data_IF_735305634194
#
_entry.id   IF_735305634194
#
_cell.length_a   1.000
_cell.length_b   1.000
_cell.length_c   1.000
_cell.angle_alpha   90.00
_cell.angle_beta   90.00
_cell.angle_gamma   90.00
#
_symmetry.space_group_name_H-M   'P 1'
#
loop_
_entity.id
_entity.type
_entity.pdbx_description
1 polymer ?
#
# COMPACT_ATOMS: atom_id res chain seq x y z
N UNK A 1 -57.31 -78.79 -40.02
CA UNK A 1 -56.98 -77.50 -40.64
C UNK A 1 -57.05 -76.32 -39.56
N UNK A 2 -57.58 -76.43 -38.79
CA UNK A 2 -57.89 -75.59 -37.70
C UNK A 2 -56.48 -75.15 -36.84
N UNK A 3 -55.38 -76.59 -36.30
CA UNK A 3 -54.40 -76.51 -35.68
C UNK A 3 -53.30 -75.88 -36.13
N UNK A 4 -52.96 -75.72 -37.55
CA UNK A 4 -51.98 -75.13 -38.01
C UNK A 4 -52.19 -73.69 -38.10
N UNK A 5 -53.58 -72.70 -38.22
CA UNK A 5 -53.64 -71.68 -37.98
C UNK A 5 -53.26 -70.83 -36.98
N UNK A 6 -53.70 -71.60 -35.61
CA UNK A 6 -52.99 -71.15 -34.30
C UNK A 6 -52.07 -71.61 -34.09
N UNK A 7 -50.96 -72.30 -34.45
CA UNK A 7 -49.40 -72.75 -34.16
C UNK A 7 -48.45 -71.33 -35.01
N UNK A 8 -49.34 -70.83 -36.21
CA UNK A 8 -49.31 -69.69 -37.04
C UNK A 8 -48.84 -68.61 -36.49
N UNK A 9 -49.84 -68.56 -35.64
CA UNK A 9 -50.57 -67.32 -34.97
C UNK A 9 -49.85 -66.95 -34.09
N UNK A 10 -49.28 -67.76 -33.37
CA UNK A 10 -48.61 -67.61 -31.72
C UNK A 10 -47.34 -67.48 -32.36
N UNK A 11 -46.31 -68.44 -33.16
CA UNK A 11 -45.37 -68.20 -33.89
C UNK A 11 -45.00 -66.54 -34.46
N UNK A 12 -45.51 -66.51 -35.08
CA UNK A 12 -45.65 -64.33 -35.23
C UNK A 12 -45.88 -63.76 -34.27
N UNK A 13 -46.79 -64.42 -32.99
CA UNK A 13 -46.51 -63.22 -32.18
C UNK A 13 -45.18 -63.57 -30.54
N UNK A 14 -44.72 -64.49 -30.98
CA UNK A 14 -43.62 -64.84 -30.61
C UNK A 14 -42.37 -64.49 -31.11
N UNK A 15 -42.52 -64.37 -32.55
CA UNK A 15 -41.19 -63.53 -33.36
C UNK A 15 -41.55 -61.88 -33.02
N UNK A 16 -43.12 -61.15 -33.26
CA UNK A 16 -43.19 -60.08 -32.82
C UNK A 16 -42.54 -59.74 -31.24
N UNK A 17 -43.01 -60.24 -30.20
CA UNK A 17 -42.67 -60.23 -28.82
C UNK A 17 -40.66 -60.06 -28.89
N UNK A 18 -40.27 -60.69 -29.76
CA UNK A 18 -38.56 -60.78 -29.48
C UNK A 18 -37.85 -59.98 -30.55
N UNK A 19 -38.66 -59.43 -31.70
CA UNK A 19 -38.12 -58.13 -32.07
C UNK A 19 -38.53 -56.82 -31.60
N UNK A 20 -39.67 -56.52 -30.74
CA UNK A 20 -39.17 -55.32 -29.64
C UNK A 20 -38.65 -55.69 -28.63
N UNK A 21 -38.63 -56.92 -28.07
CA UNK A 21 -36.99 -57.12 -26.90
C UNK A 21 -36.07 -56.48 -27.27
N UNK A 22 -35.44 -57.15 -28.59
CA UNK A 22 -34.39 -56.48 -29.34
C UNK A 22 -34.26 -55.01 -29.74
N UNK A 23 -35.23 -54.48 -29.62
CA UNK A 23 -35.40 -52.98 -30.22
C UNK A 23 -35.20 -52.79 -28.86
N UNK A 24 -35.84 -52.46 -27.66
CA UNK A 24 -35.89 -52.38 -26.75
C UNK A 24 -34.44 -52.40 -26.01
N UNK A 25 -34.30 -53.04 -26.06
CA UNK A 25 -32.82 -53.71 -25.64
C UNK A 25 -31.44 -52.65 -26.31
N UNK A 26 -31.37 -52.51 -27.79
CA UNK A 26 -30.64 -51.65 -28.37
C UNK A 26 -31.11 -50.40 -28.44
N UNK A 27 -32.09 -49.67 -27.55
CA UNK A 27 -32.62 -48.48 -27.71
C UNK A 27 -31.95 -48.17 -26.01
N UNK A 28 -32.16 -49.08 -25.04
CA UNK A 28 -31.21 -49.34 -23.90
C UNK A 28 -30.05 -49.11 -23.93
N UNK A 29 -29.34 -49.78 -24.51
CA UNK A 29 -27.93 -49.93 -24.88
C UNK A 29 -27.23 -48.66 -25.00
N UNK A 30 -27.68 -48.33 -26.22
CA UNK A 30 -27.33 -46.94 -26.93
C UNK A 30 -28.03 -45.34 -25.76
N UNK A 31 -29.13 -45.51 -24.95
CA UNK A 31 -28.95 -44.39 -24.05
C UNK A 31 -28.23 -44.77 -22.97
N UNK A 32 -27.62 -46.06 -22.87
CA UNK A 32 -26.64 -45.91 -21.63
C UNK A 32 -25.20 -45.98 -22.14
N UNK A 33 -24.81 -45.52 -23.45
CA UNK A 33 -23.64 -45.68 -23.92
C UNK A 33 -23.53 -43.93 -23.93
N UNK A 34 -24.61 -43.40 -24.67
CA UNK A 34 -24.77 -41.72 -24.51
C UNK A 34 -24.94 -41.40 -22.88
N UNK A 35 -25.03 -41.92 -21.92
CA UNK A 35 -24.63 -41.25 -20.38
C UNK A 35 -23.81 -41.46 -19.78
N UNK A 36 -23.04 -42.66 -20.27
CA UNK A 36 -22.01 -43.15 -19.84
C UNK A 36 -20.47 -41.84 -20.73
N UNK A 37 -20.56 -41.87 -22.14
CA UNK A 37 -20.06 -40.49 -22.96
C UNK A 37 -20.13 -39.25 -22.07
N UNK A 38 -20.88 -39.11 -22.02
CA UNK A 38 -21.79 -37.46 -21.16
C UNK A 38 -21.06 -37.56 -19.69
N UNK A 39 -21.08 -38.60 -18.99
CA UNK A 39 -20.23 -39.21 -17.49
C UNK A 39 -18.64 -38.84 -17.62
N UNK A 40 -18.00 -39.21 -18.75
CA UNK A 40 -16.58 -38.81 -19.41
C UNK A 40 -15.99 -38.10 -19.33
N UNK A 41 -16.86 -37.34 -20.40
CA UNK A 41 -16.79 -35.84 -21.27
C UNK A 41 -17.03 -34.99 -19.88
N UNK A 42 -17.90 -35.41 -19.23
CA UNK A 42 -17.36 -34.36 -17.39
C UNK A 42 -16.87 -34.32 -16.76
N UNK A 43 -16.29 -35.84 -16.53
CA UNK A 43 -14.67 -36.43 -15.97
C UNK A 43 -13.56 -35.56 -16.02
N UNK A 44 -13.52 -35.53 -17.35
CA UNK A 44 -13.05 -35.25 -18.09
C UNK A 44 -12.43 -33.61 -18.02
N UNK A 45 -13.55 -32.98 -17.83
CA UNK A 45 -13.89 -31.51 -17.84
C UNK A 45 -13.25 -31.04 -16.46
N UNK A 46 -13.36 -31.84 -15.84
CA UNK A 46 -13.26 -31.67 -13.85
C UNK A 46 -11.69 -31.91 -13.86
N UNK A 47 -10.89 -33.05 -14.49
CA UNK A 47 -9.57 -32.80 -14.30
C UNK A 47 -9.16 -32.02 -14.84
N UNK A 48 -9.33 -31.45 -16.48
CA UNK A 48 -8.47 -30.70 -16.97
C UNK A 48 -8.85 -29.04 -15.83
N UNK A 49 -9.85 -28.49 -15.79
CA UNK A 49 -10.16 -27.57 -14.40
C UNK A 49 -8.88 -27.78 -13.83
N UNK A 50 -8.89 -29.19 -12.42
CA UNK A 50 -8.06 -28.99 -11.40
C UNK A 50 -6.74 -29.03 -11.79
N UNK A 51 -5.99 -29.70 -13.17
CA UNK A 51 -4.69 -29.52 -13.36
C UNK A 51 -4.57 -28.07 -14.04
N UNK A 52 -5.31 -27.23 -14.22
CA UNK A 52 -5.42 -25.59 -14.65
C UNK A 52 -5.12 -25.04 -13.50
N UNK A 53 -5.94 -24.95 -12.35
CA UNK A 53 -5.72 -24.40 -10.91
C UNK A 53 -4.41 -24.98 -10.06
N UNK A 54 -4.08 -26.26 -10.67
CA UNK A 54 -2.77 -26.48 -10.03
C UNK A 54 -1.28 -25.89 -10.80
N UNK A 55 -1.58 -25.72 -11.83
CA UNK A 55 -0.35 -24.93 -12.98
C UNK A 55 -0.89 -23.41 -12.32
N UNK A 56 -1.35 -22.76 -12.16
CA UNK A 56 -2.02 -21.33 -11.75
C UNK A 56 -1.51 -21.34 -10.41
N UNK A 57 -1.47 -22.46 -9.20
CA UNK A 57 -0.68 -22.25 -8.15
C UNK A 57 0.44 -22.17 -8.15
N UNK A 58 1.30 -23.45 -9.00
CA UNK A 58 2.79 -23.26 -9.27
C UNK A 58 3.73 -22.31 -9.66
N UNK A 59 2.45 -21.54 -10.75
CA UNK A 59 3.05 -20.68 -11.30
C UNK A 59 3.67 -19.17 -10.29
N UNK A 60 2.14 -19.77 -9.57
CA UNK A 60 2.31 -18.12 -8.41
C UNK A 60 3.16 -18.34 -7.44
N UNK A 61 3.26 -19.65 -6.70
CA UNK A 61 4.27 -20.17 -5.98
C UNK A 61 5.73 -19.47 -6.53
N UNK A 62 6.10 -20.28 -7.85
CA UNK A 62 7.13 -19.43 -8.48
C UNK A 62 7.71 -18.04 -8.68
N UNK A 63 6.54 -17.24 -9.10
CA UNK A 63 6.71 -15.99 -8.95
C UNK A 63 6.67 -15.40 -7.59
N UNK A 64 6.26 -16.12 -6.52
CA UNK A 64 7.00 -15.27 -4.95
C UNK A 64 8.48 -16.09 -4.84
N UNK A 65 8.74 -17.13 -5.01
CA UNK A 65 9.86 -17.73 -4.90
C UNK A 65 10.99 -16.29 -5.85
N UNK A 66 10.83 -16.04 -6.82
CA UNK A 66 11.50 -15.42 -7.39
C UNK A 66 11.68 -13.70 -7.22
N UNK A 67 10.75 -13.24 -6.75
CA UNK A 67 9.92 -12.09 -5.83
C UNK A 67 10.53 -11.81 -4.35
N UNK A 68 10.91 -12.80 -3.63
CA UNK A 68 10.55 -12.77 -2.25
C UNK A 68 12.51 -11.99 -2.03
N UNK A 69 12.98 -12.79 -2.52
CA UNK A 69 14.62 -12.27 -2.23
C UNK A 69 14.90 -11.24 -2.99
N UNK A 70 14.19 -10.68 -3.94
CA UNK A 70 14.42 -8.96 -4.36
C UNK A 70 13.91 -8.16 -3.24
N UNK A 71 12.66 -7.90 -2.77
CA UNK A 71 11.93 -7.54 -1.93
C UNK A 71 12.86 -7.86 -0.65
N UNK A 72 13.24 -8.65 -0.26
CA UNK A 72 14.34 -8.67 0.91
C UNK A 72 15.51 -8.01 0.88
N UNK A 73 16.19 -8.07 -0.30
CA UNK A 73 17.43 -7.38 -0.88
C UNK A 73 16.60 -5.20 -0.47
N UNK A 74 15.82 -4.89 -1.12
CA UNK A 74 14.90 -4.23 -0.82
C UNK A 74 14.88 -3.21 0.48
N UNK A 75 14.36 -3.97 1.33
CA UNK A 75 14.01 -3.78 3.17
C UNK A 75 15.30 -4.39 3.74
N UNK A 76 16.63 -4.80 3.35
CA UNK A 76 17.50 -4.29 3.88
C UNK A 76 18.41 -3.26 3.83
N UNK A 77 18.14 -2.91 2.13
CA UNK A 77 18.34 -1.84 1.88
C UNK A 77 18.06 -0.27 2.78
N UNK A 78 17.04 -0.47 3.29
CA UNK A 78 15.97 0.68 3.72
C UNK A 78 16.63 0.36 4.91
N UNK A 79 16.91 -0.68 6.09
CA UNK A 79 17.23 -0.90 7.37
C UNK A 79 18.64 -0.35 7.23
N UNK A 80 19.79 -0.16 6.45
CA UNK A 80 20.61 0.15 6.49
C UNK A 80 20.74 1.77 6.43
N UNK A 81 19.74 2.01 5.02
CA UNK A 81 19.40 3.88 5.02
C UNK A 81 19.20 4.23 6.52
N UNK A 82 18.10 3.52 7.11
CA UNK A 82 17.66 4.13 8.44
C UNK A 82 18.49 3.94 9.76
N UNK A 83 19.30 2.78 9.91
CA UNK A 83 20.35 2.85 11.23
C UNK A 83 21.64 3.32 10.95
N UNK A 84 21.17 4.72 10.51
CA UNK A 84 22.73 5.59 10.59
C UNK A 84 22.17 6.78 10.22
N UNK A 85 22.92 7.98 10.74
CA UNK A 85 22.80 9.39 10.43
C UNK A 85 22.45 9.51 9.72
N UNK A 86 22.23 10.78 8.93
CA UNK A 86 22.04 11.02 7.66
C UNK A 86 23.52 11.90 7.33
N UNK A 87 23.98 11.99 5.93
CA UNK A 87 25.03 12.48 5.91
C UNK A 87 24.93 14.15 5.36
N UNK A 88 25.46 14.83 5.70
CA UNK A 88 25.44 16.54 5.60
C UNK A 88 24.35 16.80 3.95
N UNK A 89 24.87 16.36 3.03
CA UNK A 89 24.27 16.13 1.74
C UNK A 89 22.67 15.32 1.66
N UNK A 90 22.62 14.66 2.45
CA UNK A 90 21.24 13.72 2.74
C UNK A 90 20.31 14.94 3.71
N UNK A 91 20.74 15.33 4.64
CA UNK A 91 19.99 16.61 4.93
C UNK A 91 19.90 17.92 4.36
N UNK A 92 20.71 18.41 3.54
CA UNK A 92 20.92 19.51 2.72
C UNK A 92 19.76 18.99 1.54
N UNK A 93 19.80 17.50 0.83
CA UNK A 93 18.55 17.36 -0.04
C UNK A 93 17.50 17.15 0.38
N UNK A 94 16.94 17.06 1.78
CA UNK A 94 15.64 16.81 2.53
C UNK A 94 15.09 18.44 3.15
N UNK A 95 16.57 18.86 3.28
CA UNK A 95 15.75 20.56 3.65
C UNK A 95 15.44 21.52 2.19
N UNK A 96 16.06 21.18 1.10
CA UNK A 96 15.89 21.98 -0.08
C UNK A 96 15.04 21.05 -1.37
N UNK A 97 14.23 19.98 -0.47
CA UNK A 97 13.00 19.01 -1.33
C UNK A 97 11.77 19.92 -2.13
N UNK A 98 11.82 21.19 -1.72
CA UNK A 98 11.13 21.86 -2.04
C UNK A 98 11.48 23.18 -3.66
N UNK A 99 13.00 22.52 -3.83
CA UNK A 99 13.64 23.80 -4.94
C UNK A 99 13.13 22.71 -6.07
N UNK A 100 13.39 23.44 -7.20
CA UNK A 100 13.00 22.89 -8.42
C UNK A 100 14.25 22.26 -8.82
N UNK A 101 13.58 21.03 -9.68
CA UNK A 101 15.07 20.51 -10.05
C UNK A 101 14.63 20.02 -11.24
N UNK A 102 13.80 21.19 -12.25
CA UNK A 102 13.30 20.49 -13.51
C UNK A 102 12.47 19.87 -13.73
N UNK A 103 12.21 18.31 -12.95
CA UNK A 103 11.33 17.67 -13.21
C UNK A 103 10.13 17.85 -12.03
N UNK A 104 8.56 17.50 -12.22
CA UNK A 104 7.86 17.61 -11.48
C UNK A 104 8.29 16.53 -10.49
N UNK A 105 8.04 16.65 -9.43
CA UNK A 105 7.99 15.56 -8.08
C UNK A 105 7.11 15.73 -7.10
N UNK A 106 6.51 14.88 -6.67
CA UNK A 106 5.80 15.09 -5.13
C UNK A 106 5.43 14.32 -4.33
N UNK A 107 5.96 14.50 -2.92
CA UNK A 107 6.12 13.50 -1.90
C UNK A 107 4.53 13.89 -1.07
N UNK A 108 3.76 12.51 -1.01
CA UNK A 108 2.84 12.75 -0.02
C UNK A 108 3.22 12.50 1.70
N UNK A 109 2.74 12.92 2.17
CA UNK A 109 2.60 12.86 3.66
C UNK A 109 1.39 12.76 4.38
N UNK A 110 1.99 11.54 5.32
CA UNK A 110 0.81 11.70 6.29
C UNK A 110 0.94 11.74 7.23
N UNK A 111 -0.14 12.61 8.82
CA UNK A 111 0.74 13.13 9.86
C UNK A 111 -0.31 12.49 10.52
N UNK A 112 -0.58 12.35 12.24
CA UNK A 112 -1.01 12.09 13.68
C UNK A 112 -1.25 10.49 13.29
N UNK A 113 -1.33 9.40 12.20
CA UNK A 113 -1.27 8.19 12.28
C UNK A 113 -0.22 7.29 13.25
N UNK A 114 -0.19 5.71 13.07
CA UNK A 114 -1.13 5.28 12.58
C UNK A 114 -2.43 5.24 13.18
N UNK A 115 -3.97 5.06 12.72
CA UNK A 115 -5.03 4.49 12.89
C UNK A 115 -5.46 3.33 12.37
N UNK A 116 -6.55 2.77 13.36
CA UNK A 116 -7.04 1.20 13.10
C UNK A 116 -7.95 1.34 12.22
N UNK A 117 -8.74 2.85 11.84
CA UNK A 117 -10.11 2.80 11.07
C UNK A 117 -9.34 3.18 9.11
N UNK A 118 -8.37 4.02 9.32
CA UNK A 118 -7.76 4.93 8.19
C UNK A 118 -6.58 4.93 7.34
N UNK A 119 -5.53 4.38 8.94
CA UNK A 119 -4.23 3.72 8.00
C UNK A 119 -4.43 2.38 7.01
N UNK A 120 -5.04 1.61 7.26
CA UNK A 120 -4.87 0.75 6.75
C UNK A 120 -5.84 0.84 5.01
N UNK A 121 -6.46 1.15 5.26
CA UNK A 121 -7.45 1.79 3.83
C UNK A 121 -6.54 2.67 2.94
N UNK A 122 -5.86 3.56 3.37
CA UNK A 122 -4.48 4.25 2.73
C UNK A 122 -3.70 3.55 2.34
N UNK A 123 -2.97 2.56 3.00
CA UNK A 123 -2.29 1.66 2.91
C UNK A 123 -2.19 0.73 1.63
N UNK A 124 -3.71 0.12 1.65
CA UNK A 124 -4.25 -0.44 0.48
C UNK A 124 -4.24 -0.04 -0.76
N UNK A 125 -4.74 1.21 -0.51
CA UNK A 125 -4.97 2.13 -1.63
C UNK A 125 -3.52 2.61 -2.53
N UNK A 126 -2.81 2.97 -1.58
CA UNK A 126 -1.05 3.29 -2.16
C UNK A 126 -0.13 1.70 -2.67
N UNK A 127 -0.05 0.99 -2.34
CA UNK A 127 -0.21 -0.46 -2.97
C UNK A 127 -0.41 -0.46 -4.40
N UNK A 128 -1.84 -0.83 -4.47
CA UNK A 128 -2.70 -0.65 -5.68
C UNK A 128 -2.15 0.05 -6.19
N UNK A 129 -2.10 1.17 -6.13
CA UNK A 129 -1.81 2.59 -6.80
C UNK A 129 -0.44 2.66 -7.27
N UNK A 130 1.08 1.63 -6.46
CA UNK A 130 1.87 1.41 -6.30
C UNK A 130 2.29 2.79 -6.07
N UNK A 131 2.07 3.72 -5.09
CA UNK A 131 2.94 4.96 -4.73
C UNK A 131 3.17 4.83 -3.51
N UNK A 132 4.64 5.45 -3.13
CA UNK A 132 5.12 5.11 -1.93
C UNK A 132 4.68 6.53 -0.87
N UNK A 133 5.13 6.81 0.53
CA UNK A 133 4.61 8.09 1.03
C UNK A 133 5.73 8.04 2.06
N UNK A 134 5.52 9.31 2.79
CA UNK A 134 5.75 9.26 4.02
C UNK A 134 5.09 9.49 5.18
N UNK A 135 5.21 8.90 5.79
CA UNK A 135 4.38 8.41 7.38
C UNK A 135 5.17 9.20 8.72
N UNK A 136 4.48 10.52 9.42
CA UNK A 136 4.67 11.33 10.69
C UNK A 136 4.01 10.54 12.06
N UNK A 137 4.57 10.00 12.27
CA UNK A 137 3.75 9.00 13.49
C UNK A 137 3.87 9.14 14.80
N UNK A 138 2.75 9.40 15.18
CA UNK A 138 2.88 9.95 16.86
C UNK A 138 3.04 8.41 17.39
N UNK A 139 4.03 8.37 18.51
CA UNK A 139 4.95 7.61 19.38
C UNK A 139 3.18 6.87 20.26
N UNK A 140 2.32 7.29 20.62
CA UNK A 140 0.90 7.14 21.21
C UNK A 140 0.58 5.97 20.25
N UNK A 141 0.62 6.05 19.09
CA UNK A 141 -0.47 5.55 17.94
C UNK A 141 0.66 4.89 17.49
N UNK A 142 1.81 4.64 17.75
CA UNK A 142 2.62 3.40 17.25
C UNK A 142 2.49 2.82 18.28
N UNK A 143 2.51 2.65 19.48
CA UNK A 143 2.29 1.92 20.75
C UNK A 143 0.96 1.45 20.55
N UNK A 144 0.22 1.35 20.12
CA UNK A 144 -0.93 1.09 20.05
C UNK A 144 -1.52 0.04 18.62
N UNK A 145 -0.55 -0.14 18.28
CA UNK A 145 -0.58 0.04 16.26
C UNK A 145 0.36 -0.44 15.98
N UNK A 146 1.16 -1.42 16.65
CA UNK A 146 2.80 -1.66 16.13
C UNK A 146 2.96 -2.19 14.49
N UNK A 147 1.81 -2.72 14.53
CA UNK A 147 1.66 -4.12 13.48
C UNK A 147 1.50 -3.34 12.09
N UNK A 148 0.94 -2.00 11.90
CA UNK A 148 0.48 -0.91 10.71
C UNK A 148 1.67 0.08 10.50
N UNK A 149 3.08 0.41 11.72
CA UNK A 149 3.96 1.02 11.49
C UNK A 149 4.65 0.00 10.76
N UNK A 150 4.82 -1.23 11.04
CA UNK A 150 5.90 -2.31 10.64
C UNK A 150 5.25 -2.77 9.59
N UNK A 151 3.76 -2.40 8.76
CA UNK A 151 3.70 -2.77 7.54
C UNK A 151 3.72 -1.76 6.23
N UNK A 152 3.33 -0.03 7.09
CA UNK A 152 4.24 0.96 6.43
C UNK A 152 5.98 0.92 6.01
N UNK A 153 6.14 0.18 6.60
CA UNK A 153 8.16 -0.21 6.46
C UNK A 153 7.81 -1.04 5.50
N UNK A 154 7.38 -2.45 5.84
CA UNK A 154 7.70 -2.98 4.83
C UNK A 154 7.13 -2.60 3.62
N UNK A 155 5.78 -2.48 3.15
CA UNK A 155 4.93 -1.97 1.93
C UNK A 155 6.01 -0.52 1.24
N UNK A 156 7.18 0.30 2.13
CA UNK A 156 8.19 1.00 1.60
C UNK A 156 7.76 2.32 1.65
N UNK A 157 6.68 2.36 2.67
CA UNK A 157 6.82 3.99 3.06
C UNK A 157 8.09 3.79 3.68
N UNK A 158 8.33 5.36 4.06
CA UNK A 158 9.11 6.18 5.04
C UNK A 158 8.16 6.27 6.68
N UNK A 159 8.50 6.02 7.67
CA UNK A 159 8.16 6.00 8.72
C UNK A 159 8.93 7.08 9.81
N UNK A 160 8.33 8.08 9.70
CA UNK A 160 8.81 9.34 10.35
C UNK A 160 8.20 9.95 11.87
N UNK A 161 8.68 11.24 12.08
CA UNK A 161 8.91 11.45 13.56
C UNK A 161 7.97 12.32 13.78
N UNK A 162 6.33 12.33 14.53
CA UNK A 162 5.73 13.26 14.53
C UNK A 162 5.41 13.97 16.46
N UNK A 163 6.71 13.44 17.11
CA UNK A 163 6.19 13.42 18.85
C UNK A 163 5.93 12.26 19.37
N UNK A 164 5.41 12.31 20.48
CA UNK A 164 4.74 11.08 21.12
C UNK A 164 2.89 11.56 21.11
N UNK A 165 2.68 12.45 21.84
CA UNK A 165 1.40 12.99 22.59
C UNK A 165 0.79 13.99 21.84
N UNK A 166 1.30 14.80 20.72
CA UNK A 166 0.54 15.69 19.96
C UNK A 166 0.13 17.05 20.79
N UNK A 167 0.32 16.82 22.18
CA UNK A 167 -0.22 17.91 23.27
C UNK A 167 1.02 18.98 22.79
N UNK A 168 0.45 20.31 22.40
CA UNK A 168 1.48 21.10 22.46
C UNK A 168 2.03 22.07 23.47
N UNK A 169 1.37 21.97 23.93
CA UNK A 169 2.03 22.42 25.93
C UNK A 169 2.97 21.17 26.69
N UNK A 170 2.84 19.73 25.90
CA UNK A 170 3.59 19.31 26.33
C UNK A 170 4.91 19.50 25.52
N UNK A 171 4.49 18.85 24.08
CA UNK A 171 5.62 19.25 23.08
C UNK A 171 6.52 19.95 23.05
N UNK A 172 6.25 21.14 23.62
CA UNK A 172 6.80 22.52 23.21
C UNK A 172 6.82 23.41 24.69
N UNK A 173 6.95 23.05 25.81
CA UNK A 173 7.43 22.66 27.20
C UNK A 173 8.58 23.92 27.42
N UNK A 174 9.66 22.85 26.60
CA UNK A 174 10.98 23.52 26.85
C UNK A 174 11.67 22.63 25.10
N UNK A 175 12.90 23.46 24.94
CA UNK A 175 13.27 22.31 23.92
C UNK A 175 13.75 20.92 24.19
N UNK A 176 14.32 20.62 25.81
CA UNK A 176 14.12 19.23 26.02
C UNK A 176 13.07 18.44 26.50
N UNK A 177 11.99 18.79 26.33
CA UNK A 177 10.73 18.53 26.12
C UNK A 177 10.17 17.98 24.81
N UNK A 178 10.64 18.67 23.42
CA UNK A 178 10.08 18.20 22.02
C UNK A 178 11.18 16.92 21.87
N UNK A 179 12.61 17.01 21.98
CA UNK A 179 13.42 16.17 22.06
C UNK A 179 13.52 14.88 23.04
N UNK A 180 12.47 14.82 23.74
CA UNK A 180 11.93 13.50 24.28
C UNK A 180 11.19 13.48 23.68
N UNK A 181 9.82 13.88 23.41
CA UNK A 181 8.85 13.53 22.52
C UNK A 181 9.29 12.70 21.47
N UNK A 182 10.67 13.39 20.74
CA UNK A 182 10.93 12.83 19.68
C UNK A 182 11.70 11.24 19.89
N UNK A 183 12.75 11.53 21.10
CA UNK A 183 13.13 10.39 21.60
C UNK A 183 12.12 9.35 22.07
N UNK A 184 11.39 9.41 22.73
CA UNK A 184 10.59 8.88 23.18
C UNK A 184 9.40 7.82 22.00
N UNK A 185 8.99 8.37 20.68
CA UNK A 185 8.45 8.18 19.55
C UNK A 185 9.86 6.82 18.84
N UNK A 186 10.82 7.69 18.89
CA UNK A 186 12.02 7.00 17.97
C UNK A 186 11.48 5.39 18.74
N UNK A 187 11.75 5.07 20.05
CA UNK A 187 11.77 4.06 21.14
C UNK A 187 11.04 2.97 20.37
N UNK A 188 9.51 3.51 20.22
CA UNK A 188 8.52 3.00 19.94
C UNK A 188 8.26 2.74 18.66
N UNK A 189 9.05 3.35 17.67
CA UNK A 189 9.60 2.89 16.22
C UNK A 189 9.94 1.54 16.36
N UNK A 190 11.05 1.98 16.69
CA UNK A 190 12.21 0.62 17.17
C UNK A 190 11.33 -0.76 17.55
N UNK A 191 10.76 -0.25 18.52
CA UNK A 191 9.99 -1.42 19.13
C UNK A 191 8.79 -2.29 18.36
N UNK A 192 8.77 -1.55 17.56
CA UNK A 192 6.95 -1.89 16.30
C UNK A 192 7.90 -2.77 15.26
N UNK A 193 9.18 -1.95 14.81
CA UNK A 193 9.59 -3.07 13.29
C UNK A 193 10.97 -3.47 13.94
N UNK A 194 10.58 -4.44 15.40
CA UNK A 194 12.12 -4.82 15.82
C UNK A 194 13.10 -4.65 15.37
N UNK A 195 13.23 -3.77 14.80
CA UNK A 195 14.64 -2.67 14.62
C UNK A 195 15.40 -1.77 15.78
N UNK A 196 16.20 -2.22 16.27
CA UNK A 196 16.83 -1.27 17.65
C UNK A 196 17.78 0.23 17.65
N UNK A 197 18.33 -0.39 15.53
CA UNK A 197 19.29 0.56 15.04
C UNK A 197 18.24 1.70 14.46
N UNK A 198 17.22 1.32 14.33
CA UNK A 198 16.43 2.13 13.19
C UNK A 198 16.55 3.95 13.80
N UNK A 199 16.49 4.76 12.54
CA UNK A 199 16.73 6.11 13.19
C UNK A 199 15.63 6.80 11.90
N UNK A 200 14.31 7.29 12.44
CA UNK A 200 13.71 7.87 11.46
C UNK A 200 14.17 9.20 11.12
N UNK A 201 15.53 9.52 11.55
CA UNK A 201 16.20 10.99 11.57
C UNK A 201 15.11 12.52 11.10
N UNK A 202 14.09 12.04 10.72
CA UNK A 202 12.99 13.09 10.58
C UNK A 202 12.06 13.46 11.98
N UNK A 203 11.77 14.76 11.73
CA UNK A 203 10.17 15.17 12.80
C UNK A 203 9.83 16.26 11.93
N UNK A 204 8.58 16.27 12.10
CA UNK A 204 7.60 17.18 11.96
C UNK A 204 6.93 17.94 12.29
N UNK A 205 7.01 18.70 13.00
CA UNK A 205 6.38 19.47 14.52
C UNK A 205 4.95 19.62 14.32
N UNK A 206 4.44 19.24 15.36
CA UNK A 206 2.85 19.73 15.87
C UNK A 206 2.28 20.90 14.80
N UNK A 207 1.60 20.82 14.54
CA UNK A 207 1.21 22.72 13.74
C UNK A 207 1.88 23.06 13.10
N UNK A 208 3.11 22.23 12.49
CA UNK A 208 4.46 22.88 11.43
C UNK A 208 5.51 23.57 12.31
N UNK A 209 6.29 24.00 12.00
CA UNK A 209 7.63 24.36 12.25
C UNK A 209 7.71 26.23 12.70
N UNK A 210 6.99 26.37 12.07
CA UNK A 210 6.86 28.11 12.01
C UNK A 210 5.35 28.91 12.78
N UNK A 211 5.58 29.86 13.34
CA UNK A 211 4.32 30.26 13.92
C UNK A 211 3.56 30.44 14.61
N UNK A 212 2.43 30.78 15.08
CA UNK A 212 1.81 30.96 16.18
C UNK A 212 2.23 30.82 17.69
N UNK A 213 1.18 30.36 18.67
CA UNK A 213 1.54 30.86 20.15
C UNK A 213 3.02 30.42 20.83
N UNK A 214 3.14 29.08 19.85
CA UNK A 214 4.73 28.39 19.86
C UNK A 214 5.92 28.55 19.18
N UNK A 215 5.88 29.70 18.62
CA UNK A 215 6.97 29.46 17.59
C UNK A 215 8.54 30.15 18.10
N UNK A 216 8.35 30.77 18.70
CA UNK A 216 10.08 30.73 19.95
C UNK A 216 10.42 29.58 20.63
N UNK A 217 9.16 28.85 21.21
CA UNK A 217 10.05 27.34 21.58
C UNK A 217 10.31 26.25 20.42
N UNK A 218 9.60 26.33 19.38
CA UNK A 218 9.61 25.84 18.05
C UNK A 218 11.02 25.73 17.54
N UNK A 219 11.33 27.28 17.30
CA UNK A 219 12.44 27.65 16.96
C UNK A 219 13.86 26.83 18.26
N UNK A 220 13.84 27.40 19.02
CA UNK A 220 14.43 26.86 19.78
C UNK A 220 14.86 25.37 19.79
N UNK A 221 13.35 24.06 19.98
CA UNK A 221 13.74 23.17 19.63
C UNK A 221 14.08 22.69 18.41
N UNK A 222 13.95 23.33 17.35
CA UNK A 222 14.67 23.33 15.96
C UNK A 222 16.56 23.19 15.92
N UNK A 223 16.73 24.29 17.27
CA UNK A 223 18.34 24.16 17.21
C UNK A 223 18.85 22.94 18.04
N UNK A 224 18.11 22.56 18.88
CA UNK A 224 18.59 21.83 19.38
C UNK A 224 18.33 20.11 18.78
N UNK A 225 17.78 19.54 18.11
CA UNK A 225 16.89 18.63 17.37
C UNK A 225 18.24 18.12 16.02
N UNK A 226 18.49 19.64 15.42
CA UNK A 226 19.44 20.05 14.45
C UNK A 226 20.72 19.44 14.89
N UNK A 227 21.21 19.61 16.36
CA UNK A 227 22.16 19.13 17.38
C UNK A 227 22.48 17.70 17.61
N UNK A 228 21.04 17.08 17.75
CA UNK A 228 21.39 15.51 17.70
C UNK A 228 20.75 14.66 16.39
N UNK A 229 21.44 15.75 15.12
CA UNK A 229 20.88 15.02 13.88
C UNK A 229 19.88 14.98 13.00
N UNK A 230 19.18 15.75 13.65
CA UNK A 230 17.50 15.73 12.64
C UNK A 230 17.00 16.95 12.14
N UNK A 231 16.71 15.52 10.78
CA UNK A 231 15.83 17.33 10.32
C UNK A 231 14.13 17.02 10.55
N UNK A 232 13.84 18.68 10.31
CA UNK A 232 12.35 18.91 10.25
C UNK A 232 12.08 19.36 9.34
N UNK A 233 11.02 18.72 8.69
CA UNK A 233 10.30 18.62 7.66
C UNK A 233 8.61 19.02 7.25
N UNK A 234 8.76 20.47 7.59
CA UNK A 234 7.09 20.70 6.80
C UNK A 234 6.50 20.11 5.54
N UNK A 235 5.51 21.32 5.02
CA UNK A 235 4.85 20.90 3.86
C UNK A 235 5.05 22.41 2.91
N UNK A 236 4.49 22.49 1.54
CA UNK A 236 4.27 23.47 0.81
C UNK A 236 3.02 23.60 -0.36
N UNK A 237 2.28 21.95 0.49
CA UNK A 237 1.23 22.15 -0.55
C UNK A 237 0.22 21.33 0.59
N UNK A 238 -1.61 21.42 0.39
CA UNK A 238 -1.84 20.85 1.69
C UNK A 238 -3.61 20.92 1.37
N UNK A 239 -3.85 19.66 1.88
CA UNK A 239 -5.07 18.89 1.32
C UNK A 239 -6.25 19.77 2.51
N UNK A 240 -5.70 20.67 3.65
CA UNK A 240 -6.95 21.26 4.35
C UNK A 240 -8.16 20.26 5.57
N UNK A 241 -7.59 18.88 5.07
CA UNK A 241 -8.28 18.05 6.15
C UNK A 241 -8.24 18.04 7.43
N UNK A 242 -7.45 18.68 8.10
CA UNK A 242 -7.64 19.37 9.13
C UNK A 242 -8.20 20.41 9.87
N UNK A 243 -8.44 21.11 8.91
CA UNK A 243 -9.14 22.38 8.74
C UNK A 243 -10.47 22.70 8.33
N UNK A 244 -11.46 22.12 8.59
CA UNK A 244 -12.43 21.78 8.70
C UNK A 244 -13.55 21.80 6.89
N UNK A 245 -12.29 21.43 6.27
CA UNK A 245 -13.17 20.26 4.76
C UNK A 245 -14.40 19.42 4.97
N UNK A 246 -15.16 19.33 4.52
CA UNK A 246 -16.36 18.25 5.05
C UNK A 246 -16.25 17.72 3.90
N UNK A 247 -15.86 17.98 2.94
CA UNK A 247 -15.98 16.83 1.23
C UNK A 247 -14.45 16.66 0.78
N UNK A 248 -14.63 15.09 0.07
CA UNK A 248 -13.39 15.07 -0.41
C UNK A 248 -13.46 16.19 -2.07
N UNK A 249 -14.24 16.59 -2.64
CA UNK A 249 -14.04 17.75 -3.28
C UNK A 249 -13.24 18.71 -3.23
N UNK A 250 -13.72 19.33 -2.00
CA UNK A 250 -13.16 20.40 -0.88
C UNK A 250 -11.67 20.54 -0.47
N UNK A 251 -11.04 19.04 -0.23
CA UNK A 251 -9.94 19.08 -0.04
C UNK A 251 -9.42 18.34 -1.53
N UNK A 252 -9.39 18.25 -2.49
CA UNK A 252 -8.72 18.04 -3.79
C UNK A 252 -8.84 19.81 -4.00
N UNK A 253 -9.95 20.21 -4.50
CA UNK A 253 -10.10 21.59 -4.45
C UNK A 253 -8.50 22.56 -4.00
N UNK A 254 -8.42 22.55 -2.31
CA UNK A 254 -7.58 22.30 -1.80
C UNK A 254 -6.08 22.49 -2.12
N UNK A 255 -5.58 21.12 -2.52
CA UNK A 255 -4.83 20.56 -2.85
C UNK A 255 -3.98 21.98 -4.15
N UNK A 256 -5.18 21.63 -5.13
CA UNK A 256 -5.19 22.37 -6.87
C UNK A 256 -4.70 23.52 -5.92
N UNK A 257 -5.42 24.81 -5.50
CA UNK A 257 -5.18 25.78 -5.13
C UNK A 257 -3.53 26.10 -4.18
N UNK A 258 -3.03 25.22 -3.13
CA UNK A 258 -1.58 25.26 -2.96
C UNK A 258 -0.90 24.83 -3.34
N UNK A 259 -0.93 23.92 -4.60
CA UNK A 259 0.04 23.18 -5.14
C UNK A 259 0.20 24.55 -6.34
N UNK A 260 0.22 25.24 -6.93
CA UNK A 260 0.08 26.57 -7.63
C UNK A 260 0.98 25.74 -9.21
N UNK A 261 1.88 25.99 -9.54
CA UNK A 261 3.05 26.22 -10.61
C UNK A 261 4.41 25.58 -9.96
N UNK A 262 4.40 24.62 -8.77
CA UNK A 262 5.06 24.20 -7.46
C UNK A 262 5.74 23.02 -8.35
N UNK A 263 7.01 22.60 -8.93
CA UNK A 263 7.68 21.78 -9.22
C UNK A 263 8.17 20.41 -8.55
N UNK A 264 8.15 21.00 -7.29
CA UNK A 264 8.27 20.38 -6.06
C UNK A 264 7.25 20.13 -5.36
N UNK A 265 6.90 19.15 -4.47
CA UNK A 265 5.09 19.38 -3.96
C UNK A 265 5.57 18.30 -2.60
N UNK A 266 5.68 18.64 -1.51
CA UNK A 266 4.95 17.62 -0.09
C UNK A 266 3.69 18.47 0.39
N UNK A 267 2.90 17.29 0.47
CA UNK A 267 1.17 17.21 0.39
C UNK A 267 1.33 16.96 1.85
N UNK A 268 0.72 18.20 2.85
CA UNK A 268 0.43 17.69 4.20
C UNK A 268 -1.27 17.14 3.76
N UNK A 269 -1.00 15.95 4.85
CA UNK A 269 -2.73 14.82 5.09
C UNK A 269 -2.26 14.38 6.05
N UNK A 270 -3.50 13.85 6.81
CA UNK A 270 -3.39 13.03 8.02
C UNK A 270 -3.91 11.83 8.15
N UNK A 271 -3.49 11.14 8.47
CA UNK A 271 -4.16 9.55 8.56
C UNK A 271 -4.73 8.91 10.29
N UNK A 272 -5.05 9.46 10.94
CA UNK A 272 -5.86 9.91 12.08
C UNK A 272 -6.95 8.95 11.76
N UNK A 273 -8.06 8.76 12.75
CA UNK A 273 -9.08 7.53 12.87
C UNK A 273 -10.20 8.60 12.14
N UNK A 274 -10.14 10.02 12.54
CA UNK A 274 -11.60 11.26 11.48
C UNK A 274 -11.33 11.40 10.59
N UNK A 275 -10.12 10.92 10.27
CA UNK A 275 -9.86 11.12 8.25
C UNK A 275 -10.42 10.35 7.43
N UNK A 276 -11.13 10.02 6.80
CA UNK A 276 -11.94 9.14 6.17
C UNK A 276 -11.70 9.95 5.12
N UNK A 277 -12.38 11.01 5.01
CA UNK A 277 -12.31 11.79 3.48
C UNK A 277 -11.00 11.86 3.13
N UNK A 278 -9.54 11.66 3.81
CA UNK A 278 -8.20 11.64 2.85
C UNK A 278 -8.49 10.81 2.06
N UNK A 279 -8.62 9.45 2.67
CA UNK A 279 -8.53 8.06 1.89
C UNK A 279 -9.73 7.98 1.31
N UNK A 280 -11.08 9.15 0.99
CA UNK A 280 -11.90 9.23 -0.11
C UNK A 280 -11.36 10.38 -1.03
N UNK A 281 -10.44 10.70 -0.93
CA UNK A 281 -10.10 11.81 -1.91
C UNK A 281 -8.46 11.33 -2.23
N UNK A 282 -7.65 10.44 -2.03
CA UNK A 282 -6.67 9.84 -2.48
C UNK A 282 -6.38 9.36 -3.70
N UNK A 283 -7.61 8.44 -4.18
CA UNK A 283 -7.53 8.20 -5.55
C UNK A 283 -7.27 9.34 -6.52
N UNK A 284 -8.44 10.30 -6.39
CA UNK A 284 -8.77 11.23 -7.29
C UNK A 284 -7.16 12.18 -7.36
N UNK A 285 -6.95 12.40 -6.35
CA UNK A 285 -5.11 12.96 -5.89
C UNK A 285 -4.56 12.19 -6.62
N UNK A 286 -4.07 11.27 -6.56
CA UNK A 286 -2.75 10.62 -7.67
C UNK A 286 -3.28 10.65 -8.97
N UNK A 287 -4.70 10.46 -9.56
CA UNK A 287 -4.44 10.54 -10.62
C UNK A 287 -4.33 12.02 -10.89
N UNK A 288 -4.56 13.19 -10.78
CA UNK A 288 -4.35 14.76 -10.62
C UNK A 288 -3.49 14.97 -10.59
N UNK A 289 -2.24 14.60 -10.01
CA UNK A 289 -0.59 14.52 -9.91
C UNK A 289 -0.20 13.84 -11.31
N UNK A 290 -0.55 12.79 -11.55
CA UNK A 290 -0.26 12.31 -12.38
C UNK A 290 -0.10 12.21 -13.96
N UNK A 291 -1.33 13.20 -14.01
CA UNK A 291 -1.98 13.39 -15.43
C UNK A 291 -1.39 15.13 -15.52
N UNK A 292 -0.85 15.79 -14.52
CA UNK A 292 0.11 17.26 -14.61
C UNK A 292 1.42 16.75 -14.55
N UNK A 293 1.50 15.26 -14.89
CA UNK A 293 3.23 14.53 -15.15
C UNK A 293 3.97 14.68 -13.64
N UNK A 294 3.54 14.56 -11.99
CA UNK A 294 4.08 14.46 -11.16
C UNK A 294 4.72 12.92 -11.40
N UNK A 295 6.21 12.73 -10.97
CA UNK A 295 6.39 11.55 -10.19
C UNK A 295 6.59 11.48 -8.66
N UNK A 296 5.55 10.01 -8.18
CA UNK A 296 5.70 10.22 -6.86
C UNK A 296 7.50 9.83 -6.49
N UNK A 297 7.41 10.47 -5.43
CA UNK A 297 9.06 10.04 -4.46
C UNK A 297 8.32 9.90 -2.72
N UNK A 298 10.20 8.97 -1.98
CA UNK A 298 9.54 9.26 -0.73
C UNK A 298 10.70 9.65 -0.37
N UNK A 299 11.01 9.71 0.92
CA UNK A 299 12.11 10.11 1.71
C UNK A 299 13.67 9.39 1.27
N UNK A 300 13.23 8.01 1.12
CA UNK A 300 14.02 7.09 0.62
C UNK A 300 15.18 7.38 -0.49
N UNK A 301 14.64 7.61 -1.97
CA UNK A 301 14.64 9.05 -2.90
C UNK A 301 15.46 9.64 -2.70
N UNK A 302 15.75 10.42 -1.67
CA UNK A 302 16.30 11.11 -1.54
C UNK A 302 17.70 10.83 -0.82
N UNK A 303 17.53 9.42 -0.16
CA UNK A 303 19.12 8.88 0.35
C UNK A 303 19.53 8.06 -0.60
N UNK A 304 18.81 7.60 -2.11
CA UNK A 304 19.40 7.03 -2.73
C UNK A 304 20.06 8.28 -4.15
N UNK A 305 21.20 8.86 -3.55
CA UNK A 305 22.09 9.76 -4.54
C UNK A 305 22.30 9.51 -6.02
N UNK A 306 23.23 8.17 -5.33
CA UNK A 306 23.55 7.26 -6.80
C UNK A 306 22.47 7.08 -7.60
N UNK A 307 21.82 6.44 -7.54
CA UNK A 307 20.48 6.22 -8.08
C UNK A 307 19.96 7.60 -8.73
N UNK A 308 19.61 8.41 -7.97
CA UNK A 308 18.98 9.96 -8.58
C UNK A 308 20.39 10.42 -9.84
N UNK A 309 21.55 10.31 -9.51
CA UNK A 309 22.08 11.00 -10.19
C UNK A 309 22.13 10.27 -11.55
N UNK A 310 22.19 8.63 -11.71
CA UNK A 310 22.07 8.28 -12.78
C UNK A 310 20.79 7.97 -13.53
N UNK A 311 19.94 8.86 -12.59
CA UNK A 311 18.24 8.84 -13.80
C UNK A 311 18.66 9.92 -13.97
N UNK A 312 19.59 10.70 -13.71
CA UNK A 312 19.57 12.00 -14.48
C UNK A 312 20.89 12.21 -15.36
N UNK A 313 21.36 11.49 -15.98
CA UNK A 313 22.41 11.13 -16.83
C UNK A 313 23.71 11.94 -16.42
N UNK A 314 24.05 12.15 -15.25
CA UNK A 314 24.87 12.92 -15.07
C UNK A 314 26.32 12.58 -14.64
N UNK A 315 25.99 10.71 -14.39
CA UNK A 315 27.46 9.90 -14.40
C UNK A 315 26.81 8.57 -15.54
N UNK A 316 28.37 8.78 -16.23
CA UNK A 316 28.27 7.55 -17.44
C UNK A 316 29.62 6.90 -16.34
#
# INVERSE_FOLDING_TARGET
MYDLIEIKKVNKIKIAVLVVASIAFIILATLGGIKLAKYEKKREYYRALKRQEEIERLAEEEKKKEEEPKQQAIIQKRIEQTSRELTDEEKDRILHIYRSTGEKRVFLTFDDGPSESVTPLILDLLKKENVKATFFTLGGNVKAHPELVKREFDEGHYVANHGYSHKYSSVYATPEATLNEYNTTEQAIKDALGNQNYRSNLFRFPGGSNGGYYDEAKQNSKALLKENGVVHLDWNCLSQDAAGAHTKEALLQNVKDTMGEKDSLVILMHDSSDKILTYEMLSDLINLLRDKGYKFENIYDLLDWKNWWRKKGKFN
#
